data_IF_155473272506
#
_entry.id   IF_155473272506
#
_cell.length_a   1.000
_cell.length_b   1.000
_cell.length_c   1.000
_cell.angle_alpha   90.00
_cell.angle_beta   90.00
_cell.angle_gamma   90.00
#
_symmetry.space_group_name_H-M   'P 1'
#
loop_
_entity.id
_entity.type
_entity.pdbx_description
1 polymer ?
#
# COMPACT_ATOMS: atom_id res chain seq x y z
N UNK A 1 -40.19 -20.29 29.41
CA UNK A 1 -40.02 -20.85 28.08
C UNK A 1 -39.57 -20.13 27.61
N UNK A 2 -37.81 -20.54 27.05
CA UNK A 2 -36.93 -20.08 26.47
C UNK A 2 -36.50 -18.99 25.66
N UNK A 3 -36.30 -18.24 25.33
CA UNK A 3 -35.28 -17.20 24.04
C UNK A 3 -35.33 -18.13 22.74
N UNK A 4 -35.98 -17.34 21.72
CA UNK A 4 -35.28 -17.19 20.34
C UNK A 4 -34.83 -16.09 20.03
N UNK A 5 -34.26 -15.61 19.59
CA UNK A 5 -34.02 -14.21 18.93
C UNK A 5 -33.50 -14.92 17.42
N UNK A 6 -34.50 -14.67 16.82
CA UNK A 6 -34.35 -15.31 14.86
C UNK A 6 -33.60 -14.07 14.81
N UNK A 7 -32.18 -14.76 14.04
CA UNK A 7 -31.18 -13.91 13.87
C UNK A 7 -31.62 -14.26 12.29
N UNK A 8 -31.95 -13.06 11.92
CA UNK A 8 -32.63 -12.94 10.41
C UNK A 8 -31.72 -11.95 9.49
N UNK A 9 -30.43 -12.01 10.12
CA UNK A 9 -29.29 -11.60 9.38
C UNK A 9 -28.54 -12.31 8.34
N UNK A 10 -27.94 -11.89 7.12
CA UNK A 10 -27.38 -12.51 6.57
C UNK A 10 -27.71 -13.55 4.67
N UNK A 11 -28.48 -13.42 4.24
CA UNK A 11 -28.94 -13.62 3.25
C UNK A 11 -28.86 -12.66 1.84
N UNK A 12 -27.57 -12.21 2.23
CA UNK A 12 -27.13 -11.50 0.85
C UNK A 12 -26.17 -12.69 0.23
N UNK A 13 -26.17 -12.48 -0.62
CA UNK A 13 -25.18 -13.34 -2.26
C UNK A 13 -23.85 -13.63 -1.95
N UNK A 14 -23.13 -13.78 -0.98
CA UNK A 14 -21.71 -13.88 -0.92
C UNK A 14 -20.86 -14.11 -2.12
N UNK A 15 -20.28 -13.27 -3.05
CA UNK A 15 -19.14 -13.06 -4.08
C UNK A 15 -18.22 -14.01 -3.39
N UNK A 16 -17.88 -15.11 -4.03
CA UNK A 16 -16.99 -16.37 -3.75
C UNK A 16 -15.62 -15.64 -4.49
N UNK A 17 -14.49 -15.37 -3.63
CA UNK A 17 -13.10 -14.59 -3.74
C UNK A 17 -11.73 -15.66 -3.68
N UNK A 18 -11.31 -15.97 -4.21
CA UNK A 18 -9.80 -16.69 -4.71
C UNK A 18 -8.77 -15.80 -3.92
N UNK A 19 -7.81 -16.24 -3.42
CA UNK A 19 -6.96 -15.17 -2.68
C UNK A 19 -5.90 -16.23 -3.32
N UNK A 20 -4.99 -15.62 -4.16
CA UNK A 20 -3.13 -16.28 -4.12
C UNK A 20 -2.34 -15.31 -4.32
N UNK A 21 -1.14 -15.46 -3.42
CA UNK A 21 -0.56 -14.86 -2.80
C UNK A 21 1.07 -14.95 -2.86
N UNK A 22 2.15 -14.35 -3.90
CA UNK A 22 3.25 -15.24 -4.07
C UNK A 22 3.92 -15.59 -3.27
N UNK A 23 4.14 -15.18 -2.14
CA UNK A 23 4.23 -14.95 -0.88
C UNK A 23 3.15 -14.11 0.58
N UNK A 24 4.06 -14.64 1.61
CA UNK A 24 3.68 -14.17 2.89
C UNK A 24 4.21 -12.38 2.57
N UNK A 25 3.39 -11.49 3.17
CA UNK A 25 4.08 -10.34 3.36
C UNK A 25 4.24 -10.70 4.92
N UNK A 26 5.83 -9.40 5.13
CA UNK A 26 7.04 -9.38 6.26
C UNK A 26 7.06 -8.23 6.13
N UNK A 27 7.76 -7.91 7.32
CA UNK A 27 8.60 -6.23 8.40
C UNK A 27 9.81 -7.08 8.12
N UNK A 28 11.23 -6.80 7.20
CA UNK A 28 12.40 -6.63 6.54
C UNK A 28 13.11 -5.74 7.77
N UNK A 29 13.51 -6.10 8.71
CA UNK A 29 15.13 -5.07 8.99
C UNK A 29 16.02 -5.25 8.16
N UNK A 30 16.28 -4.05 8.14
CA UNK A 30 17.71 -3.90 6.72
C UNK A 30 18.32 -2.13 7.51
N UNK A 31 19.45 -2.72 8.09
CA UNK A 31 20.65 -1.65 8.87
C UNK A 31 19.79 -0.34 9.22
N UNK A 32 19.05 -0.32 10.17
CA UNK A 32 18.73 0.74 11.49
C UNK A 32 17.44 1.56 10.28
N UNK A 33 16.50 0.69 9.46
CA UNK A 33 15.39 1.15 9.09
C UNK A 33 14.22 -0.44 8.88
N UNK A 34 13.26 -0.10 9.21
CA UNK A 34 12.24 -0.91 9.28
C UNK A 34 11.31 -0.69 8.19
N UNK A 35 11.57 -1.73 7.19
CA UNK A 35 10.77 -1.90 5.79
C UNK A 35 9.03 -2.87 5.85
N UNK A 36 8.22 -2.32 5.75
CA UNK A 36 7.12 -3.58 5.18
C UNK A 36 6.86 -3.74 4.02
N UNK A 37 7.37 -5.16 3.32
CA UNK A 37 6.90 -5.49 2.41
C UNK A 37 5.56 -6.06 2.34
N UNK A 38 4.73 -5.67 1.32
CA UNK A 38 3.70 -5.66 0.91
C UNK A 38 3.13 -6.89 -0.20
N UNK A 39 2.82 -7.88 -0.19
CA UNK A 39 2.69 -8.72 -1.09
C UNK A 39 1.06 -8.94 -2.04
N UNK A 40 1.37 -7.99 -3.20
CA UNK A 40 -0.51 -8.05 -3.66
C UNK A 40 -0.87 -9.84 -3.88
N UNK A 41 -2.21 -10.30 -4.06
CA UNK A 41 -3.15 -10.80 -4.50
C UNK A 41 -3.10 -10.78 -6.41
N UNK A 42 -2.01 -12.00 -6.70
CA UNK A 42 -1.95 -12.19 -7.91
C UNK A 42 -3.20 -13.14 -8.77
N UNK A 43 -4.35 -13.44 -7.84
CA UNK A 43 -5.62 -14.33 -8.68
C UNK A 43 -6.68 -12.96 -8.88
N UNK A 44 -6.05 -11.84 -8.76
CA UNK A 44 -7.48 -10.41 -9.46
C UNK A 44 -7.80 -11.21 -10.06
N UNK A 45 -9.07 -12.04 -10.67
CA UNK A 45 -10.21 -11.49 -11.57
C UNK A 45 -10.35 -10.02 -12.13
N UNK A 46 -10.81 -10.04 -13.84
CA UNK A 46 -11.62 -8.89 -14.22
C UNK A 46 -12.87 -8.43 -12.99
N UNK A 47 -12.89 -7.61 -12.09
CA UNK A 47 -13.86 -6.71 -10.77
C UNK A 47 -15.13 -6.46 -12.27
N UNK A 48 -15.96 -7.20 -12.32
CA UNK A 48 -17.24 -6.47 -12.79
C UNK A 48 -18.50 -6.30 -11.85
N UNK A 49 -18.93 -5.16 -11.92
CA UNK A 49 -20.47 -5.04 -11.18
C UNK A 49 -21.06 -4.48 -11.88
N UNK A 50 -22.01 -4.62 -12.11
CA UNK A 50 -23.93 -4.69 -12.34
C UNK A 50 -24.83 -4.18 -11.40
N UNK A 51 -25.51 -3.16 -11.86
CA UNK A 51 -26.42 -2.50 -11.27
C UNK A 51 -27.11 -1.44 -11.88
N UNK A 52 -28.37 -0.72 -10.83
CA UNK A 52 -28.77 0.33 -11.56
C UNK A 52 -27.93 1.42 -11.26
N UNK A 53 -27.66 2.87 -11.21
CA UNK A 53 -27.33 3.80 -10.51
C UNK A 53 -28.48 4.43 -10.36
N UNK A 54 -28.49 4.45 -8.74
CA UNK A 54 -29.71 5.45 -7.86
C UNK A 54 -29.31 6.76 -8.84
N UNK A 55 -27.76 6.99 -8.46
CA UNK A 55 -27.98 8.98 -8.96
C UNK A 55 -26.75 8.75 -9.75
N UNK A 56 -27.10 8.70 -11.48
CA UNK A 56 -26.00 8.46 -12.29
C UNK A 56 -25.18 9.80 -12.52
N UNK A 57 -25.15 11.53 -11.99
CA UNK A 57 -24.89 12.43 -12.46
C UNK A 57 -23.86 12.19 -11.13
N UNK A 58 -24.06 11.74 -10.15
CA UNK A 58 -23.16 12.08 -8.88
C UNK A 58 -22.13 10.75 -9.12
N UNK A 59 -22.26 9.40 -9.55
CA UNK A 59 -21.60 8.71 -10.13
C UNK A 59 -21.11 8.44 -11.05
N UNK A 60 -21.49 9.72 -12.15
CA UNK A 60 -20.38 9.74 -13.39
C UNK A 60 -19.02 10.81 -12.70
N UNK A 61 -19.42 11.88 -11.48
CA UNK A 61 -18.59 12.66 -11.31
C UNK A 61 -17.72 12.41 -10.63
N UNK A 62 -18.06 11.03 -9.71
CA UNK A 62 -17.34 10.53 -8.51
C UNK A 62 -16.25 9.68 -9.53
N UNK A 63 -16.47 9.06 -10.22
CA UNK A 63 -15.63 8.27 -11.34
C UNK A 63 -14.81 8.95 -12.46
N UNK A 64 -15.56 10.34 -12.68
CA UNK A 64 -14.04 11.06 -13.40
C UNK A 64 -13.06 11.47 -12.46
N UNK A 65 -13.80 11.98 -10.91
CA UNK A 65 -12.91 12.10 -9.91
C UNK A 65 -11.78 10.56 -9.82
N UNK A 66 -11.95 10.23 -9.45
CA UNK A 66 -11.29 8.71 -9.36
C UNK A 66 -10.37 8.50 -10.57
N UNK A 67 -10.76 8.71 -11.48
CA UNK A 67 -9.83 8.56 -12.70
C UNK A 67 -8.60 9.46 -12.39
N UNK A 68 -8.71 10.76 -12.62
CA UNK A 68 -8.22 12.07 -12.33
C UNK A 68 -6.75 11.47 -11.06
N UNK A 69 -6.98 11.31 -10.21
CA UNK A 69 -6.36 10.69 -9.09
C UNK A 69 -5.73 9.79 -9.36
N UNK A 70 -5.82 8.30 -10.18
CA UNK A 70 -4.98 7.66 -10.51
C UNK A 70 -4.72 7.51 -11.63
N UNK A 71 -4.68 8.54 -12.05
CA UNK A 71 -3.56 8.95 -13.68
C UNK A 71 -2.75 9.68 -12.83
N UNK A 72 -2.86 10.75 -12.00
CA UNK A 72 -2.26 11.62 -11.29
C UNK A 72 -0.62 10.70 -10.81
N UNK A 73 -0.75 9.27 -9.74
CA UNK A 73 -0.35 8.37 -9.51
C UNK A 73 0.73 7.94 -10.53
N UNK A 74 -0.01 7.29 -11.61
CA UNK A 74 0.61 6.21 -12.99
C UNK A 74 1.68 7.37 -13.15
N UNK A 75 1.71 8.97 -13.15
CA UNK A 75 2.40 9.95 -13.37
C UNK A 75 3.51 10.00 -12.74
N UNK A 76 3.54 9.42 -11.83
CA UNK A 76 4.66 9.92 -10.83
C UNK A 76 5.98 8.71 -11.50
N UNK A 77 6.61 10.04 -11.95
CA UNK A 77 8.46 9.18 -12.15
C UNK A 77 9.37 9.85 -10.89
N UNK A 78 9.89 8.71 -10.21
CA UNK A 78 10.86 8.81 -9.18
C UNK A 78 11.95 10.22 -9.58
N UNK A 79 12.65 10.74 -8.83
CA UNK A 79 13.46 11.86 -9.19
C UNK A 79 14.79 10.99 -9.54
N UNK A 80 15.60 10.96 -10.04
CA UNK A 80 17.34 10.92 -9.58
C UNK A 80 17.30 11.09 -7.97
N UNK A 81 17.65 10.35 -7.16
CA UNK A 81 18.15 10.62 -5.64
C UNK A 81 19.54 10.42 -5.15
N UNK A 82 20.26 9.16 -6.55
CA UNK A 82 21.71 8.90 -6.58
C UNK A 82 22.64 9.49 -5.46
N UNK A 83 22.76 11.01 -5.98
CA UNK A 83 24.09 11.56 -5.28
C UNK A 83 23.69 11.94 -4.17
N UNK A 84 22.23 12.49 -3.69
CA UNK A 84 21.94 12.59 -2.45
C UNK A 84 22.18 11.92 -1.38
N UNK A 85 21.47 10.17 -1.53
CA UNK A 85 22.05 8.81 -1.50
C UNK A 85 23.59 8.73 -0.89
N UNK A 86 23.99 8.57 -1.83
CA UNK A 86 25.67 8.58 -1.75
C UNK A 86 26.52 9.99 -0.74
N UNK A 87 25.85 11.08 -1.06
CA UNK A 87 26.31 12.23 -0.06
C UNK A 87 25.95 11.48 1.40
N UNK A 88 24.51 11.30 1.74
CA UNK A 88 24.22 10.70 2.94
C UNK A 88 24.93 9.29 3.45
N UNK A 89 25.26 8.35 2.41
CA UNK A 89 26.31 7.53 2.87
C UNK A 89 27.82 7.88 3.41
N UNK A 90 28.66 9.19 2.81
CA UNK A 90 29.35 9.57 3.46
C UNK A 90 29.28 10.48 4.42
N UNK A 91 28.03 10.80 4.72
CA UNK A 91 28.63 11.67 6.48
C UNK A 91 27.82 10.77 7.19
N UNK A 92 27.53 9.93 7.21
CA UNK A 92 26.76 9.08 7.52
C UNK A 92 28.35 8.33 8.16
N UNK A 93 29.10 8.11 7.03
CA UNK A 93 30.44 7.11 7.72
C UNK A 93 31.91 8.03 8.28
N UNK A 94 31.07 9.76 8.58
CA UNK A 94 32.62 10.46 8.73
C UNK A 94 31.75 10.95 10.22
N UNK A 95 30.48 10.55 10.50
CA UNK A 95 29.93 10.55 12.04
C UNK A 95 30.23 9.83 12.69
N UNK A 96 31.66 10.28 13.57
CA UNK A 96 31.87 9.05 14.15
C UNK A 96 33.39 9.14 14.07
N UNK A 97 34.53 9.40 12.56
CA UNK A 97 35.97 9.56 12.32
C UNK A 97 36.45 10.96 12.93
N UNK A 98 35.77 11.69 12.99
CA UNK A 98 36.12 13.11 13.97
C UNK A 98 35.99 12.76 15.36
N UNK A 99 35.24 12.27 16.37
CA UNK A 99 35.29 11.83 17.65
C UNK A 99 36.42 11.02 18.15
N UNK A 100 36.99 9.95 17.07
CA UNK A 100 38.16 9.04 17.10
C UNK A 100 39.64 10.01 16.94
N UNK A 101 39.12 10.63 15.96
CA UNK A 101 40.59 11.47 15.86
C UNK A 101 40.90 12.57 16.73
N UNK A 102 39.43 12.96 17.16
CA UNK A 102 39.40 13.92 18.38
C UNK A 102 39.91 13.47 19.86
N UNK A 103 40.32 11.89 20.12
CA UNK A 103 40.53 11.34 21.38
C UNK A 103 42.01 11.09 21.14
N UNK A 104 42.60 10.42 19.69
CA UNK A 104 43.51 10.81 19.41
C UNK A 104 44.76 12.18 19.80
N UNK A 105 44.69 13.23 19.49
CA UNK A 105 44.94 14.46 19.51
C UNK A 105 44.88 15.33 21.68
#
# INVERSE_FOLDING_TARGET
MSTEEKTDELEAPRTAFAFRYPRASAVVGAEGKTVVDLVGNGARGAVKAGGRAHDPLALRESLSALYEIVRSDFRYVPKDRTAYLAYQRLRKQSVGMDLVAAQQA
#
